data_IF_221830513949
#
_entry.id   IF_221830513949
#
_cell.length_a   1.000
_cell.length_b   1.000
_cell.length_c   1.000
_cell.angle_alpha   90.00
_cell.angle_beta   90.00
_cell.angle_gamma   90.00
#
_symmetry.space_group_name_H-M   'P 1'
#
loop_
_entity.id
_entity.type
_entity.pdbx_description
1 polymer ?
#
# COMPACT_ATOMS: atom_id res chain seq x y z
N UNK A 1 1.78 13.82 -1.71
CA UNK A 1 3.10 14.75 -1.41
C UNK A 1 3.59 15.61 -2.91
N UNK A 2 3.42 15.33 -3.91
CA UNK A 2 3.57 16.13 -5.21
C UNK A 2 2.62 16.93 -5.57
N UNK A 3 2.38 17.90 -5.79
CA UNK A 3 1.09 18.32 -6.49
C UNK A 3 0.73 18.31 -7.73
N UNK A 4 2.07 18.09 -8.40
CA UNK A 4 2.03 17.18 -9.73
C UNK A 4 1.69 16.03 -10.05
N UNK A 5 1.31 14.96 -9.46
CA UNK A 5 0.69 13.81 -9.08
C UNK A 5 -0.33 12.94 -10.28
N UNK A 6 -0.10 12.42 -11.10
CA UNK A 6 -1.27 11.86 -12.25
C UNK A 6 -2.56 11.60 -11.25
N UNK A 7 -2.08 11.01 -10.76
CA UNK A 7 -3.32 10.26 -9.71
C UNK A 7 -4.35 11.86 -9.02
N UNK A 8 -3.68 13.10 -8.84
CA UNK A 8 -4.78 13.97 -8.23
C UNK A 8 -6.01 14.04 -9.88
N UNK A 9 -5.07 14.40 -10.52
CA UNK A 9 -6.19 14.86 -11.57
C UNK A 9 -6.94 13.71 -11.89
N UNK A 10 -6.61 12.77 -11.89
CA UNK A 10 -7.57 11.70 -12.32
C UNK A 10 -8.50 11.37 -10.66
N UNK A 11 -8.44 11.94 -9.65
CA UNK A 11 -9.28 12.02 -8.60
C UNK A 11 -10.52 13.15 -8.93
N UNK A 12 -9.92 14.29 -9.26
CA UNK A 12 -10.58 15.26 -9.36
C UNK A 12 -11.92 14.95 -10.98
N UNK A 13 -11.21 14.54 -11.80
CA UNK A 13 -12.24 13.78 -12.97
C UNK A 13 -13.25 13.07 -12.61
N UNK A 14 -12.88 12.24 -11.75
CA UNK A 14 -13.84 11.41 -10.95
C UNK A 14 -14.63 11.99 -9.38
N UNK A 15 -14.45 13.60 -9.81
CA UNK A 15 -15.18 14.06 -8.85
C UNK A 15 -14.92 13.93 -7.19
N UNK A 16 -13.80 13.55 -6.94
CA UNK A 16 -13.26 13.27 -5.73
C UNK A 16 -12.49 14.68 -5.11
N UNK A 17 -12.88 14.94 -3.94
CA UNK A 17 -12.50 16.14 -3.16
C UNK A 17 -10.60 15.25 -3.12
N UNK A 18 -9.57 16.96 -3.89
CA UNK A 18 -8.43 16.90 -3.61
C UNK A 18 -7.45 17.25 -2.49
N UNK A 19 -6.79 17.12 -2.04
CA UNK A 19 -5.54 17.96 -1.61
C UNK A 19 -4.63 17.72 -1.43
N UNK A 20 -3.45 18.44 -2.14
CA UNK A 20 -1.94 18.17 -2.57
C UNK A 20 -1.45 19.29 -1.28
N UNK A 21 -0.52 18.39 0.09
CA UNK A 21 0.44 18.83 0.40
C UNK A 21 1.44 18.68 -0.14
N UNK A 22 2.50 19.48 -0.61
CA UNK A 22 3.93 19.31 -0.68
C UNK A 22 4.69 18.85 0.35
N UNK A 23 5.90 17.76 0.01
CA UNK A 23 6.29 17.41 1.09
C UNK A 23 7.85 18.35 1.12
N UNK A 24 8.13 19.17 0.31
CA UNK A 24 9.38 19.37 -0.08
C UNK A 24 9.70 20.21 0.60
N UNK A 25 10.82 20.77 1.34
CA UNK A 25 11.28 21.59 2.22
C UNK A 25 10.73 21.57 3.70
N UNK A 26 10.07 20.73 3.83
CA UNK A 26 9.35 20.39 5.26
C UNK A 26 10.11 19.05 6.02
N UNK A 27 10.33 19.09 7.17
CA UNK A 27 10.42 18.25 7.86
C UNK A 27 9.61 16.84 8.06
N UNK A 28 9.79 15.30 8.02
CA UNK A 28 8.63 14.63 7.99
C UNK A 28 7.61 15.16 8.87
N UNK A 29 7.83 15.04 10.10
CA UNK A 29 7.05 14.89 11.26
C UNK A 29 6.25 16.42 10.98
N UNK A 30 6.65 17.57 10.60
CA UNK A 30 5.67 18.78 10.17
C UNK A 30 5.03 18.44 9.27
N UNK A 31 5.61 17.48 7.60
CA UNK A 31 4.35 17.13 6.90
C UNK A 31 3.22 16.63 7.46
N UNK A 32 3.67 15.43 7.95
CA UNK A 32 2.79 14.62 8.79
C UNK A 32 1.65 15.61 9.40
N UNK A 33 1.97 16.32 10.52
CA UNK A 33 0.92 17.04 10.59
C UNK A 33 -0.28 17.80 10.10
N UNK A 34 0.51 18.07 9.10
CA UNK A 34 -0.53 18.70 7.94
C UNK A 34 -1.13 17.49 6.88
N UNK A 35 -0.77 16.36 6.76
CA UNK A 35 -1.44 15.26 6.54
C UNK A 35 -2.51 15.09 7.09
N UNK A 36 -2.30 14.67 8.66
CA UNK A 36 -3.51 14.07 9.67
C UNK A 36 -4.32 14.98 9.59
N UNK A 37 -4.00 17.03 9.79
CA UNK A 37 -5.01 17.86 10.17
C UNK A 37 -6.32 17.78 8.69
N UNK A 38 -5.48 17.42 7.48
CA UNK A 38 -6.46 17.04 6.41
C UNK A 38 -7.07 15.93 6.58
N UNK A 39 -6.94 14.76 6.95
CA UNK A 39 -7.74 13.61 6.85
C UNK A 39 -8.32 14.12 8.21
N UNK A 40 -8.25 14.26 9.46
CA UNK A 40 -9.09 14.72 10.13
C UNK A 40 -10.54 15.18 10.24
N UNK A 41 -10.61 16.47 9.28
CA UNK A 41 -11.07 17.58 8.93
C UNK A 41 -11.71 16.81 7.82
N UNK A 42 -11.48 16.08 7.11
CA UNK A 42 -11.91 15.51 6.01
C UNK A 42 -12.78 13.78 6.70
N UNK A 43 -12.95 13.86 7.52
CA UNK A 43 -13.43 12.50 9.06
C UNK A 43 -12.89 10.65 8.43
N UNK A 44 -11.75 11.01 7.75
CA UNK A 44 -11.63 9.76 7.17
C UNK A 44 -11.01 8.62 7.82
N UNK A 45 -12.14 7.28 7.82
CA UNK A 45 -12.02 6.16 8.59
C UNK A 45 -10.72 5.44 8.29
N UNK A 46 -10.35 5.43 7.19
CA UNK A 46 -9.16 4.32 6.90
C UNK A 46 -7.91 5.10 5.77
N UNK A 47 -6.88 4.60 5.65
CA UNK A 47 -5.99 5.55 4.82
C UNK A 47 -5.37 4.40 3.75
N UNK A 48 -4.95 4.64 2.56
CA UNK A 48 -4.71 3.49 1.42
C UNK A 48 -2.95 4.58 0.82
N UNK A 49 -2.41 3.69 1.16
CA UNK A 49 -1.08 4.30 0.50
C UNK A 49 -0.85 3.49 -1.17
N UNK A 50 -1.38 4.54 -1.85
CA UNK A 50 -0.95 3.65 -3.69
C UNK A 50 -0.08 4.42 -4.04
N UNK A 51 1.02 4.32 -4.04
CA UNK A 51 2.36 4.77 -4.51
C UNK A 51 2.82 5.66 -3.44
N UNK A 52 2.69 6.19 -1.89
CA UNK A 52 3.32 6.56 -1.42
C UNK A 52 4.49 6.84 -1.25
N UNK A 53 5.44 7.06 -1.75
CA UNK A 53 6.86 7.07 -1.56
C UNK A 53 7.79 7.38 -0.41
N UNK A 54 7.08 7.38 0.98
CA UNK A 54 7.70 7.88 1.86
C UNK A 54 7.18 6.61 3.34
N UNK A 55 7.86 6.67 4.08
CA UNK A 55 7.71 6.53 5.36
C UNK A 55 7.18 7.42 6.10
N UNK A 56 6.54 6.43 6.99
CA UNK A 56 5.12 7.04 7.71
C UNK A 56 6.13 7.05 9.14
N UNK A 57 5.70 8.23 9.91
CA UNK A 57 5.97 8.05 11.36
C UNK A 57 5.19 7.11 12.53
N UNK A 58 6.09 6.48 13.04
CA UNK A 58 4.87 5.73 14.07
C UNK A 58 3.89 6.85 15.12
N UNK A 59 3.80 8.03 15.02
CA UNK A 59 2.70 8.90 15.26
C UNK A 59 1.80 9.03 14.16
N UNK A 60 1.72 8.84 12.99
CA UNK A 60 1.05 9.10 12.15
C UNK A 60 0.37 7.86 12.17
N UNK A 61 1.22 6.41 12.06
CA UNK A 61 0.25 5.13 12.49
C UNK A 61 -0.25 5.07 13.82
N UNK A 62 0.10 5.60 14.65
CA UNK A 62 -0.85 5.80 15.41
C UNK A 62 -1.64 6.33 16.16
N UNK A 63 -2.12 7.37 15.06
CA UNK A 63 -3.18 8.14 14.65
C UNK A 63 -4.86 6.91 13.95
N UNK A 64 -3.88 6.28 12.94
CA UNK A 64 -5.10 5.33 12.32
C UNK A 64 -4.69 3.72 12.89
N UNK A 65 -4.98 2.90 13.90
CA UNK A 65 -4.78 2.02 14.27
C UNK A 65 -5.02 0.90 13.74
N UNK A 66 -4.41 -0.11 12.90
CA UNK A 66 -4.90 -0.97 11.91
C UNK A 66 -5.95 -0.70 10.83
N UNK A 67 -5.31 0.81 10.40
CA UNK A 67 -6.74 1.29 9.63
C UNK A 67 -5.90 1.95 8.34
N UNK A 68 -4.34 1.54 8.00
CA UNK A 68 -3.66 2.31 7.38
C UNK A 68 -3.31 0.59 6.20
N UNK A 69 -3.49 0.96 5.14
CA UNK A 69 -3.28 -0.53 4.12
C UNK A 69 -2.06 -0.04 3.11
N UNK A 70 -1.24 -0.58 2.72
CA UNK A 70 -0.25 0.00 1.42
C UNK A 70 -0.30 -1.81 0.83
N UNK A 71 0.08 -0.88 -0.49
CA UNK A 71 0.06 -2.36 -1.66
C UNK A 71 1.81 -2.28 -1.89
N UNK A 72 2.33 -3.84 -1.90
CA UNK A 72 3.79 -3.78 -2.31
C UNK A 72 3.96 -4.79 -3.70
N UNK A 73 4.51 -4.68 -4.69
CA UNK A 73 4.81 -5.49 -5.74
C UNK A 73 5.87 -6.38 -5.67
N UNK A 74 5.82 -7.22 -4.65
CA UNK A 74 6.40 -8.26 -4.34
C UNK A 74 5.65 -9.50 -3.33
N UNK A 75 5.88 -10.95 -3.10
CA UNK A 75 5.31 -11.70 -2.37
C UNK A 75 6.47 -11.62 -1.19
N UNK A 76 5.90 -10.64 0.10
CA UNK A 76 6.71 -10.14 1.51
C UNK A 76 6.61 -11.68 2.38
N UNK A 77 7.41 -12.10 2.65
CA UNK A 77 8.60 -11.35 3.16
C UNK A 77 9.84 -10.97 1.87
N UNK A 78 9.60 -11.61 0.77
CA UNK A 78 10.65 -11.55 -0.13
C UNK A 78 10.62 -9.93 -0.64
N UNK A 79 11.85 -9.31 -1.11
CA UNK A 79 11.86 -8.39 -1.48
C UNK A 79 11.29 -7.06 -1.03
N UNK A 80 11.89 -6.96 0.08
CA UNK A 80 10.47 -5.73 0.47
C UNK A 80 11.77 -4.15 0.40
N UNK A 81 10.73 -2.90 0.06
CA UNK A 81 11.67 -1.84 -0.27
C UNK A 81 11.55 -1.55 -1.17
N UNK A 82 12.10 -0.54 -2.34
CA UNK A 82 12.04 -0.09 -3.31
C UNK A 82 12.67 -0.72 -4.64
N UNK A 83 11.68 -0.52 -5.97
CA UNK A 83 11.96 -1.42 -6.78
C UNK A 83 12.26 -2.95 -6.91
N UNK A 84 11.18 -3.64 -5.79
CA UNK A 84 10.75 -4.94 -5.73
C UNK A 84 10.93 -5.82 -6.74
N UNK A 85 10.15 -5.19 -8.14
CA UNK A 85 9.87 -5.70 -8.96
C UNK A 85 11.25 -6.82 -10.14
N UNK A 86 12.20 -5.03 -10.15
CA UNK A 86 13.34 -5.25 -10.15
C UNK A 86 13.96 -6.70 -9.80
N UNK A 87 14.20 -6.04 -8.46
CA UNK A 87 15.21 -7.24 -7.23
C UNK A 87 14.62 -8.31 -7.71
N UNK A 88 13.18 -8.88 -7.94
CA UNK A 88 12.68 -10.29 -8.41
C UNK A 88 13.10 -10.84 -9.79
N UNK A 89 13.04 -10.15 -10.40
CA UNK A 89 13.74 -10.24 -11.75
C UNK A 89 15.15 -10.78 -11.92
N UNK A 90 16.52 -9.97 -10.95
CA UNK A 90 17.07 -9.68 -11.28
C UNK A 90 17.69 -11.60 -10.23
N UNK A 91 17.03 -11.52 -9.34
CA UNK A 91 17.63 -12.62 -8.65
C UNK A 91 17.08 -13.69 -8.87
N UNK A 92 16.19 -14.00 -10.00
CA UNK A 92 15.59 -14.66 -11.07
C UNK A 92 14.58 -15.69 -10.81
N UNK A 93 13.75 -15.30 -9.75
CA UNK A 93 12.82 -16.03 -9.16
C UNK A 93 11.64 -16.32 -10.28
N UNK A 94 11.03 -17.47 -10.22
CA UNK A 94 9.96 -17.97 -11.36
C UNK A 94 8.65 -17.58 -10.84
N UNK A 95 8.48 -17.23 -9.84
CA UNK A 95 6.53 -16.63 -9.05
C UNK A 95 7.39 -15.52 -8.65
N UNK A 96 6.67 -14.35 -8.84
CA UNK A 96 6.36 -13.20 -7.84
C UNK A 96 5.23 -12.75 -7.51
N UNK A 97 4.57 -11.21 -7.65
CA UNK A 97 3.37 -11.29 -6.84
C UNK A 97 3.29 -9.73 -6.28
N UNK A 98 2.18 -9.43 -5.87
CA UNK A 98 1.89 -8.48 -5.06
C UNK A 98 1.51 -8.57 -3.59
N UNK A 99 1.72 -7.80 -2.55
CA UNK A 99 1.33 -8.09 -1.35
C UNK A 99 0.61 -6.59 -0.39
N UNK A 100 -0.72 -6.91 -0.19
CA UNK A 100 -1.52 -6.11 0.17
C UNK A 100 -1.47 -5.98 1.90
N UNK A 101 -0.77 -5.40 2.69
CA UNK A 101 -0.66 -5.14 3.92
C UNK A 101 -1.18 -4.52 5.04
N UNK A 102 -1.48 -4.27 6.11
CA UNK A 102 -2.13 -3.40 6.95
C UNK A 102 -0.43 -2.79 7.05
N UNK A 103 -0.17 -1.70 7.17
CA UNK A 103 1.08 -0.41 7.89
C UNK A 103 1.39 -0.74 9.25
N UNK A 104 2.98 -1.10 9.60
CA UNK A 104 3.18 -0.94 10.95
C UNK A 104 4.22 0.54 11.17
N UNK A 105 5.05 0.14 12.15
CA UNK A 105 6.48 1.51 12.08
C UNK A 105 7.45 0.63 11.42
N UNK A 106 7.23 -0.76 11.03
CA UNK A 106 8.41 -0.65 10.15
C UNK A 106 8.61 -0.43 8.66
N UNK A 107 9.33 -1.08 7.69
CA UNK A 107 9.14 -0.81 6.28
C UNK A 107 8.56 -2.44 5.70
N UNK A 108 7.39 -2.52 5.05
CA UNK A 108 7.06 -3.47 4.13
C UNK A 108 6.49 -4.93 5.39
N UNK A 109 6.27 -4.77 6.44
CA UNK A 109 6.62 -5.57 7.68
C UNK A 109 4.95 -5.60 8.43
N UNK A 110 4.39 -5.21 7.68
CA UNK A 110 2.78 -5.51 8.84
C UNK A 110 2.12 -6.62 8.23
N UNK A 111 1.31 -7.02 9.18
CA UNK A 111 0.55 -7.71 9.03
C UNK A 111 -0.55 -8.10 7.60
N UNK A 112 -0.18 -8.73 7.03
CA UNK A 112 -0.87 -9.50 5.90
C UNK A 112 -2.08 -9.48 5.21
N UNK A 113 -2.65 -9.16 4.59
CA UNK A 113 -4.27 -9.29 4.06
C UNK A 113 -4.64 -9.98 3.42
N UNK A 114 -3.81 -9.73 1.93
CA UNK A 114 -3.80 -10.36 0.82
C UNK A 114 -2.93 -10.63 -0.18
N UNK A 115 -2.31 -11.41 -0.67
CA UNK A 115 -1.54 -11.52 -2.02
C UNK A 115 -1.81 -12.61 -3.09
N UNK A 116 -1.59 -12.33 -4.11
CA UNK A 116 -1.70 -12.90 -5.44
C UNK A 116 -0.33 -13.00 -5.80
N UNK A 117 -0.35 -13.97 -6.66
CA UNK A 117 0.97 -14.71 -7.96
C UNK A 117 0.62 -14.21 -8.71
N UNK A 118 2.01 -13.84 -9.33
CA UNK A 118 1.79 -13.96 -11.20
C UNK A 118 3.44 -15.15 -11.08
N UNK A 119 3.44 -15.29 -12.29
CA UNK A 119 4.68 -16.23 -13.12
C UNK A 119 5.48 -14.87 -13.41
N UNK A 120 6.80 -15.36 -13.44
CA UNK A 120 8.09 -14.82 -14.01
C UNK A 120 8.14 -15.66 -15.38
N UNK A 121 8.53 -14.85 -16.59
CA UNK A 121 8.64 -15.97 -17.74
C UNK A 121 9.70 -16.02 -18.04
N UNK A 122 10.37 -16.36 -18.76
CA UNK A 122 11.80 -16.32 -19.45
C UNK A 122 12.08 -15.11 -19.81
N UNK A 123 11.36 -14.68 -20.74
CA UNK A 123 11.18 -13.53 -21.79
C UNK A 123 11.40 -12.02 -21.42
N UNK A 124 10.72 -12.20 -19.97
CA UNK A 124 10.35 -10.79 -19.14
C UNK A 124 11.51 -9.98 -19.35
N UNK A 125 11.36 -8.77 -19.36
CA UNK A 125 12.00 -8.21 -18.70
C UNK A 125 11.57 -7.42 -17.35
N UNK A 126 11.97 -6.49 -16.42
CA UNK A 126 11.50 -5.88 -15.22
C UNK A 126 10.58 -5.06 -15.44
N UNK A 127 10.49 -4.32 -16.65
CA UNK A 127 8.67 -3.58 -16.91
C UNK A 127 8.06 -4.65 -17.16
N UNK A 128 7.98 -5.55 -18.21
CA UNK A 128 6.89 -6.56 -18.27
C UNK A 128 6.46 -7.25 -17.25
N UNK A 129 7.28 -7.38 -16.21
CA UNK A 129 7.19 -8.79 -15.47
C UNK A 129 6.35 -6.97 -14.17
N UNK A 130 6.95 -5.76 -14.05
CA UNK A 130 5.82 -4.73 -13.59
C UNK A 130 4.68 -4.63 -14.02
N UNK A 131 4.79 -4.48 -15.05
CA UNK A 131 2.93 -4.48 -15.48
C UNK A 131 1.77 -5.53 -15.03
N UNK A 132 2.43 -6.89 -15.02
CA UNK A 132 1.93 -8.06 -14.54
C UNK A 132 1.63 -7.85 -13.56
N UNK A 133 2.41 -7.60 -12.31
CA UNK A 133 2.21 -7.45 -11.00
C UNK A 133 1.23 -6.27 -11.13
N UNK A 134 1.26 -5.16 -11.32
CA UNK A 134 0.32 -4.05 -11.64
C UNK A 134 -1.02 -4.73 -11.51
N UNK A 135 -1.20 -5.38 -12.91
CA UNK A 135 -2.51 -5.70 -12.99
C UNK A 135 -3.26 -6.78 -11.71
N UNK A 136 -2.13 -7.26 -10.47
CA UNK A 136 -2.99 -7.89 -9.96
C UNK A 136 -2.95 -7.25 -8.73
N UNK A 137 -2.09 -5.67 -8.54
CA UNK A 137 -2.30 -4.87 -7.45
C UNK A 137 -3.41 -4.07 -7.38
N UNK A 138 -4.30 -3.98 -9.14
CA UNK A 138 -5.28 -3.59 -8.66
C UNK A 138 -6.24 -4.50 -8.68
N UNK A 139 -6.20 -5.34 -9.10
CA UNK A 139 -7.35 -6.98 -7.88
C UNK A 139 -6.96 -6.57 -6.47
N UNK A 140 -6.17 -6.83 -6.13
CA UNK A 140 -5.62 -7.08 -4.59
C UNK A 140 -5.62 -5.98 -3.94
N UNK A 141 -5.75 -4.73 -4.17
CA UNK A 141 -5.97 -3.36 -3.43
C UNK A 141 -7.41 -3.16 -2.79
N UNK A 142 -8.26 -3.36 -3.75
CA UNK A 142 -9.85 -3.04 -3.33
C UNK A 142 -10.53 -4.35 -2.63
N UNK A 143 -9.73 -6.24 -3.02
CA UNK A 143 -10.46 -6.68 -2.46
C UNK A 143 -9.74 -6.34 -1.17
N UNK A 144 -8.75 -6.21 -0.30
CA UNK A 144 -8.37 -6.54 0.86
C UNK A 144 -8.88 -5.62 1.48
N UNK A 145 -9.47 -4.15 1.21
CA UNK A 145 -10.25 -3.21 1.78
C UNK A 145 -11.32 -3.86 1.82
N UNK A 146 -12.37 -4.63 0.96
CA UNK A 146 -13.44 -4.57 0.64
C UNK A 146 -13.72 -6.19 2.29
N UNK A 147 -12.58 -6.76 2.43
CA UNK A 147 -12.19 -8.19 3.46
C UNK A 147 -12.91 -7.48 5.00
N UNK A 148 -11.55 -6.07 4.54
CA UNK A 148 -11.35 -5.87 6.24
C UNK A 148 -12.72 -4.81 6.61
N UNK A 149 -13.51 -4.45 5.57
CA UNK A 149 -14.99 -3.69 5.84
C UNK A 149 -15.90 -4.35 6.10
N UNK A 150 -16.09 -5.39 5.59
CA UNK A 150 -17.41 -6.38 5.54
C UNK A 150 -16.98 -7.58 6.15
N UNK A 151 -16.07 -8.15 6.89
CA UNK A 151 -15.47 -9.20 7.63
C UNK A 151 -15.27 -8.70 8.78
N UNK A 152 -15.44 -9.63 10.04
CA UNK A 152 -14.75 -9.38 11.06
C UNK A 152 -13.96 -10.42 10.97
N UNK A 153 -12.78 -9.61 11.35
CA UNK A 153 -11.40 -9.92 11.77
C UNK A 153 -10.35 -9.28 12.93
N UNK A 154 -9.65 -10.14 13.43
CA UNK A 154 -8.45 -9.16 14.69
C UNK A 154 -7.02 -10.08 13.93
N UNK A 155 -6.39 -9.50 14.64
CA UNK A 155 -4.88 -9.91 14.76
C UNK A 155 -4.47 -10.67 15.57
N UNK A 156 -3.08 -11.47 15.37
CA UNK A 156 -3.10 -12.82 16.06
C UNK A 156 -1.21 -13.17 15.76
N UNK A 157 -0.73 -12.53 16.81
CA UNK A 157 0.89 -12.11 16.38
C UNK A 157 0.41 -11.06 14.89
N UNK A 158 1.41 -11.69 13.98
CA UNK A 158 1.44 -10.68 12.39
C UNK A 158 0.62 -11.08 11.71
N UNK A 159 -0.32 -11.82 12.25
CA UNK A 159 -1.30 -12.54 11.35
C UNK A 159 -3.00 -11.30 11.28
N UNK A 160 -3.44 -11.53 10.01
CA UNK A 160 -4.75 -11.18 10.09
C UNK A 160 -5.86 -12.51 10.22
N UNK A 161 -6.47 -12.55 10.82
CA UNK A 161 -7.39 -13.86 11.04
C UNK A 161 -8.84 -13.02 10.90
N UNK A 162 -9.71 -13.84 9.60
CA UNK A 162 -10.35 -13.23 9.47
C UNK A 162 -11.87 -14.57 10.36
N UNK A 163 -13.13 -14.30 10.52
CA UNK A 163 -13.90 -15.15 11.21
C UNK A 163 -14.58 -16.12 10.20
N UNK A 164 -14.70 -17.34 10.07
CA UNK A 164 -15.27 -18.36 9.71
C UNK A 164 -16.04 -17.74 9.82
N UNK A 165 -17.30 -17.61 7.70
CA UNK A 165 -18.01 -17.49 7.18
C UNK A 165 -19.16 -18.67 8.26
N UNK A 166 -20.40 -18.41 8.91
CA UNK A 166 -21.34 -19.42 9.41
C UNK A 166 -21.47 -20.55 8.10
#
# INVERSE_FOLDING_TARGET
NRPEAPGLAKAQELGVPTVAIPSKGLAREEHEKHLLAALHQAQVDWVCLAGYMRLLSPQFVAAFPNRILNIHPALLPAFPGLDAQRQAWEYGVKVSGCTVHLVDAGCDSGPIVVQRVVEVRDDDTPETLAARILEQEHIAYPQALRLLLTRRWHIEGRRVVFAREA
#
